data_IF_487891959528
#
_entry.id   IF_487891959528
#
_cell.length_a   1.000
_cell.length_b   1.000
_cell.length_c   1.000
_cell.angle_alpha   90.00
_cell.angle_beta   90.00
_cell.angle_gamma   90.00
#
_symmetry.space_group_name_H-M   'P 1'
#
loop_
_entity.id
_entity.type
_entity.pdbx_description
1 polymer ?
#
# COMPACT_ATOMS: atom_id res chain seq x y z
N UNK A 1 11.07 -33.08 -56.92
CA UNK A 1 10.95 -32.29 -57.75
C UNK A 1 10.07 -31.00 -57.29
N UNK A 2 11.36 -29.66 -57.24
CA UNK A 2 10.86 -28.52 -58.35
C UNK A 2 9.83 -28.33 -58.63
N UNK A 3 9.39 -27.10 -58.35
CA UNK A 3 9.89 -25.71 -59.09
C UNK A 3 9.72 -24.39 -58.06
N UNK A 4 10.06 -23.66 -57.21
CA UNK A 4 11.23 -22.49 -58.38
C UNK A 4 9.58 -21.15 -58.22
N UNK A 5 10.62 -19.83 -57.87
CA UNK A 5 9.74 -18.96 -58.01
C UNK A 5 10.71 -18.08 -58.91
N UNK A 6 9.61 -16.64 -60.01
CA UNK A 6 9.27 -15.96 -60.31
C UNK A 6 8.64 -14.88 -60.28
N UNK A 7 8.70 -13.60 -59.84
CA UNK A 7 9.49 -12.62 -61.07
C UNK A 7 8.72 -11.75 -61.65
N UNK A 8 8.08 -10.19 -60.80
CA UNK A 8 8.92 -8.76 -61.66
C UNK A 8 8.44 -9.33 -62.89
N UNK A 9 7.12 -8.10 -63.26
CA UNK A 9 7.17 -6.83 -64.32
C UNK A 9 6.16 -6.24 -63.84
N UNK A 10 6.41 -4.76 -63.69
CA UNK A 10 6.71 -4.05 -64.58
C UNK A 10 5.89 -3.67 -65.52
N UNK A 11 4.69 -2.19 -65.32
CA UNK A 11 4.35 -1.44 -66.10
C UNK A 11 4.58 -0.07 -66.06
N UNK A 12 5.35 0.71 -66.92
CA UNK A 12 5.56 1.95 -66.69
C UNK A 12 4.39 3.09 -67.88
N UNK A 13 3.88 4.03 -67.36
CA UNK A 13 3.24 5.17 -67.66
C UNK A 13 2.02 5.15 -68.64
N UNK A 14 1.09 6.34 -67.95
CA UNK A 14 1.44 7.32 -68.43
C UNK A 14 0.21 8.23 -68.02
N UNK A 15 0.53 9.29 -68.11
CA UNK A 15 0.56 10.96 -67.63
C UNK A 15 -0.65 11.78 -68.25
N UNK A 16 -1.85 12.12 -66.96
CA UNK A 16 -1.87 13.84 -66.91
C UNK A 16 -3.34 13.72 -66.20
N UNK A 17 -3.23 14.82 -65.20
CA UNK A 17 -4.30 15.94 -64.93
C UNK A 17 -5.12 15.44 -63.67
N UNK A 18 -4.92 16.55 -62.89
CA UNK A 18 -5.43 17.63 -61.61
C UNK A 18 -5.17 17.53 -60.27
N UNK A 19 -4.22 18.65 -60.09
CA UNK A 19 -4.53 19.59 -59.37
C UNK A 19 -4.74 19.31 -58.14
N UNK A 20 -4.06 20.10 -57.12
CA UNK A 20 -4.55 20.29 -55.53
C UNK A 20 -4.14 19.26 -54.74
N UNK A 21 -3.02 19.51 -54.03
CA UNK A 21 -2.68 20.19 -52.56
C UNK A 21 -1.65 19.96 -52.28
N UNK A 22 -0.58 20.39 -52.44
CA UNK A 22 0.86 20.91 -51.26
C UNK A 22 0.56 21.06 -49.65
N UNK A 23 0.86 20.29 -49.00
CA UNK A 23 1.43 21.07 -47.68
C UNK A 23 2.65 19.86 -47.42
N UNK A 24 3.98 20.31 -47.65
CA UNK A 24 4.88 19.62 -47.12
C UNK A 24 4.73 19.67 -45.12
N UNK A 25 5.18 18.40 -44.92
CA UNK A 25 5.68 17.81 -43.67
C UNK A 25 6.86 18.86 -43.01
N UNK A 26 6.84 20.06 -42.70
CA UNK A 26 8.52 20.33 -42.04
C UNK A 26 8.51 19.68 -40.85
N UNK A 27 9.47 18.68 -40.63
CA UNK A 27 9.84 18.71 -39.23
C UNK A 27 10.52 19.62 -38.74
N UNK A 28 9.84 20.23 -37.60
CA UNK A 28 10.51 21.22 -36.96
C UNK A 28 11.01 21.20 -35.48
N UNK A 29 12.35 21.08 -35.57
CA UNK A 29 12.92 20.49 -34.50
C UNK A 29 12.88 21.76 -33.43
N UNK A 30 12.13 22.08 -32.04
CA UNK A 30 11.57 22.91 -31.37
C UNK A 30 12.72 22.71 -30.32
N UNK A 31 13.77 23.75 -30.69
CA UNK A 31 15.20 23.84 -29.96
C UNK A 31 14.56 24.55 -28.78
N UNK A 32 14.00 24.50 -27.59
CA UNK A 32 13.43 25.37 -26.45
C UNK A 32 15.03 26.03 -25.73
N UNK A 33 14.94 27.33 -26.58
CA UNK A 33 16.14 28.65 -25.72
C UNK A 33 14.88 28.84 -24.79
N UNK A 34 15.77 28.89 -23.56
CA UNK A 34 14.89 29.60 -22.16
C UNK A 34 14.99 30.95 -22.41
N UNK A 35 14.62 31.77 -22.78
CA UNK A 35 14.83 32.99 -22.54
C UNK A 35 13.89 33.74 -21.30
N UNK A 36 14.74 34.05 -20.19
CA UNK A 36 14.10 34.73 -19.11
C UNK A 36 13.15 36.30 -19.21
N UNK A 37 12.54 36.25 -19.86
CA UNK A 37 11.51 37.77 -19.61
C UNK A 37 10.23 37.40 -19.22
N UNK A 38 9.90 37.74 -17.98
CA UNK A 38 8.49 37.84 -17.77
C UNK A 38 7.36 38.26 -18.46
N UNK A 39 6.62 37.98 -18.82
CA UNK A 39 5.51 38.53 -20.08
C UNK A 39 4.29 39.29 -18.93
N UNK A 40 4.59 39.91 -18.11
CA UNK A 40 3.24 40.71 -17.62
C UNK A 40 1.73 40.66 -18.52
N UNK A 41 1.15 40.31 -18.49
CA UNK A 41 -0.37 40.30 -19.29
C UNK A 41 -1.07 40.23 -17.46
N UNK A 42 -1.54 41.28 -16.96
CA UNK A 42 -2.57 40.88 -15.65
C UNK A 42 -4.15 40.05 -16.23
N UNK A 43 -3.75 39.40 -15.05
CA UNK A 43 -5.09 38.88 -14.85
C UNK A 43 -4.93 38.27 -13.07
N UNK A 44 -5.20 38.82 -12.11
CA UNK A 44 -4.83 38.47 -10.81
C UNK A 44 -5.65 37.22 -10.25
N UNK A 45 -5.27 36.29 -11.20
CA UNK A 45 -5.49 34.96 -9.97
C UNK A 45 -4.51 34.91 -9.11
N UNK A 46 -4.57 35.48 -7.66
CA UNK A 46 -4.46 34.90 -6.65
C UNK A 46 -4.66 33.15 -6.66
N UNK A 47 -3.49 32.49 -6.87
CA UNK A 47 -3.29 31.45 -6.63
C UNK A 47 -3.08 31.16 -5.08
N UNK A 48 -4.81 31.32 -4.35
CA UNK A 48 -5.19 30.73 -3.19
C UNK A 48 -4.30 29.28 -2.93
N UNK A 49 -2.43 29.22 -2.73
CA UNK A 49 -2.19 27.98 -2.13
C UNK A 49 -2.87 27.58 -0.73
N UNK A 50 -3.94 27.12 -0.47
CA UNK A 50 -4.51 26.53 0.29
C UNK A 50 -4.02 26.00 1.57
N UNK A 51 -3.57 26.60 2.15
CA UNK A 51 -2.80 26.64 3.42
C UNK A 51 -3.22 25.25 4.40
N UNK A 52 -2.98 24.32 4.07
CA UNK A 52 -3.31 23.02 4.67
C UNK A 52 -2.24 23.07 6.49
N UNK A 53 -3.41 23.52 6.95
CA UNK A 53 -3.36 23.57 8.11
C UNK A 53 -3.78 22.39 9.30
N UNK A 54 -2.99 21.59 10.03
CA UNK A 54 -3.29 20.47 10.92
C UNK A 54 -4.30 20.97 12.04
N UNK A 55 -5.60 21.44 12.25
CA UNK A 55 -6.77 21.58 13.41
C UNK A 55 -7.20 20.21 13.38
N UNK A 56 -7.36 20.48 14.57
CA UNK A 56 -8.51 18.94 15.11
C UNK A 56 -10.29 19.42 14.42
N UNK A 57 -10.43 18.15 13.87
CA UNK A 57 -11.79 17.81 13.36
C UNK A 57 -12.84 17.24 13.46
N UNK A 58 -14.33 16.82 13.20
CA UNK A 58 -14.79 15.76 13.24
C UNK A 58 -15.07 15.29 12.27
N UNK A 59 -14.67 13.89 11.92
CA UNK A 59 -14.86 13.25 11.12
C UNK A 59 -16.20 13.00 9.98
N UNK A 60 -16.55 12.96 8.91
CA UNK A 60 -18.14 13.07 8.30
C UNK A 60 -17.81 11.52 8.17
N UNK A 61 -18.79 10.54 7.60
CA UNK A 61 -18.92 8.92 7.59
C UNK A 61 -18.42 8.67 5.70
N UNK A 62 -17.79 10.08 4.97
CA UNK A 62 -17.52 9.80 3.74
C UNK A 62 -15.65 10.17 3.98
N UNK A 63 -15.37 10.80 5.02
CA UNK A 63 -13.89 11.15 5.00
C UNK A 63 -13.07 9.93 5.64
N UNK A 64 -11.88 9.76 4.72
CA UNK A 64 -10.64 9.30 5.23
C UNK A 64 -9.70 9.36 5.26
N UNK A 65 -9.29 9.19 6.67
CA UNK A 65 -8.04 9.59 7.23
C UNK A 65 -6.83 8.68 7.05
N UNK A 66 -5.68 9.18 6.85
CA UNK A 66 -4.28 8.59 6.68
C UNK A 66 -4.25 7.39 7.10
N UNK A 67 -3.05 7.03 6.61
CA UNK A 67 -2.67 5.42 7.79
C UNK A 67 -1.50 5.59 8.23
N UNK A 68 -1.01 4.47 8.77
CA UNK A 68 0.73 4.76 9.45
C UNK A 68 1.24 3.15 8.94
N UNK A 69 2.37 3.66 8.82
CA UNK A 69 3.00 2.87 8.53
C UNK A 69 4.22 1.76 10.10
N UNK A 70 4.03 0.79 10.30
CA UNK A 70 4.10 -0.11 11.12
C UNK A 70 5.70 -0.97 10.97
N UNK A 71 6.57 -1.67 11.98
CA UNK A 71 7.27 -2.79 11.60
C UNK A 71 6.92 -3.48 12.80
N UNK A 72 6.52 -4.74 12.21
CA UNK A 72 6.56 -6.16 12.34
C UNK A 72 7.36 -6.63 13.56
N UNK A 73 7.56 -6.31 15.20
CA UNK A 73 7.93 -6.87 15.84
C UNK A 73 8.25 -8.32 16.14
N UNK A 74 7.00 -8.85 16.59
CA UNK A 74 6.78 -10.18 16.76
C UNK A 74 5.51 -10.93 16.95
N UNK A 75 4.95 -11.71 17.81
CA UNK A 75 4.16 -12.13 18.12
C UNK A 75 4.10 -12.61 19.84
N UNK A 76 3.24 -12.60 20.10
CA UNK A 76 3.02 -12.83 21.39
C UNK A 76 1.57 -13.51 22.34
N UNK A 77 1.47 -13.62 23.05
CA UNK A 77 -0.21 -13.97 23.76
C UNK A 77 -0.35 -13.39 24.97
N UNK A 78 -1.47 -12.58 24.74
CA UNK A 78 -1.98 -12.09 25.89
C UNK A 78 -3.46 -12.58 27.06
N UNK A 79 -3.51 -12.94 28.40
CA UNK A 79 -4.78 -13.62 28.73
C UNK A 79 -5.60 -11.96 28.68
N UNK A 80 -7.16 -12.00 28.31
CA UNK A 80 -8.11 -11.59 28.97
C UNK A 80 -8.81 -11.10 30.49
N UNK A 81 -9.46 -10.88 30.75
CA UNK A 81 -10.05 -10.77 32.27
C UNK A 81 -10.87 -11.70 32.41
N UNK A 82 -11.34 -12.34 31.13
CA UNK A 82 -12.17 -13.89 31.28
C UNK A 82 -11.42 -15.00 31.01
N UNK A 83 -10.04 -14.89 31.49
CA UNK A 83 -9.16 -15.64 31.15
C UNK A 83 -9.04 -16.70 29.84
N UNK A 84 -9.59 -16.28 28.39
CA UNK A 84 -9.40 -16.30 27.18
C UNK A 84 -7.97 -16.21 26.81
N UNK A 85 -7.06 -16.97 26.41
CA UNK A 85 -5.88 -16.61 25.93
C UNK A 85 -5.97 -16.37 24.59
N UNK A 86 -5.21 -15.07 24.12
CA UNK A 86 -5.63 -14.19 22.92
C UNK A 86 -4.35 -14.25 22.07
N UNK A 87 -4.11 -14.69 20.77
CA UNK A 87 -2.90 -14.16 20.06
C UNK A 87 -2.66 -12.91 19.59
N UNK A 88 -1.22 -12.30 20.18
CA UNK A 88 -1.63 -10.68 19.66
C UNK A 88 -0.19 -10.42 18.85
N UNK A 89 -0.10 -9.87 18.08
CA UNK A 89 1.01 -9.37 17.11
C UNK A 89 1.43 -7.97 17.70
N UNK A 90 2.79 -7.58 17.68
CA UNK A 90 2.90 -6.33 18.23
C UNK A 90 3.61 -5.42 17.25
N UNK A 91 3.54 -4.24 16.47
CA UNK A 91 3.70 -3.59 15.70
C UNK A 91 4.10 -2.55 16.57
N UNK A 92 5.43 -1.76 16.02
CA UNK A 92 5.87 -0.73 16.34
C UNK A 92 6.33 0.50 15.34
N UNK A 93 5.24 1.54 15.70
CA UNK A 93 5.28 3.13 14.91
C UNK A 93 6.86 3.39 14.95
N UNK A 94 7.82 3.42 14.35
CA UNK A 94 8.89 4.18 14.11
C UNK A 94 9.07 5.25 13.56
N UNK A 95 9.06 6.46 14.07
CA UNK A 95 8.90 8.06 13.99
C UNK A 95 8.33 8.68 12.26
N UNK A 96 6.90 8.18 12.59
CA UNK A 96 5.95 8.43 11.24
C UNK A 96 6.04 9.84 10.47
N UNK A 97 6.41 10.29 9.55
CA UNK A 97 6.12 11.78 9.61
C UNK A 97 5.77 12.29 7.83
N UNK A 98 4.19 12.95 7.82
CA UNK A 98 3.80 13.13 6.53
C UNK A 98 5.36 13.71 5.49
N UNK A 99 5.43 13.27 4.41
CA UNK A 99 6.78 13.83 3.78
C UNK A 99 6.46 14.59 2.77
N UNK A 100 5.38 14.14 1.95
CA UNK A 100 4.63 15.00 0.91
C UNK A 100 3.22 14.94 1.21
N UNK A 101 2.60 16.11 0.26
CA UNK A 101 1.07 15.90 0.31
C UNK A 101 0.69 16.50 -1.30
N UNK A 102 -0.52 15.01 -1.56
CA UNK A 102 -1.18 15.29 -3.36
C UNK A 102 -2.14 15.98 -2.82
N UNK A 103 -2.43 16.57 -3.87
CA UNK A 103 -3.39 17.74 -4.11
C UNK A 103 -4.47 17.26 -5.49
N UNK A 104 -5.54 17.07 -5.88
CA UNK A 104 -6.04 16.77 -6.62
C UNK A 104 -6.02 17.92 -8.04
N UNK A 105 -5.56 19.26 -7.66
CA UNK A 105 -5.00 19.91 -8.29
C UNK A 105 -3.56 20.06 -9.06
N UNK A 106 -3.02 19.25 -8.43
CA UNK A 106 -1.16 18.66 -9.61
C UNK A 106 -1.78 17.58 -9.50
N UNK A 107 -1.26 16.50 -8.94
CA UNK A 107 -1.84 15.03 -9.29
C UNK A 107 -3.06 14.35 -9.75
N UNK A 108 -3.79 14.95 -9.73
CA UNK A 108 -5.27 14.48 -9.89
C UNK A 108 -5.49 13.71 -9.10
N UNK A 109 -5.33 13.73 -7.27
CA UNK A 109 -5.97 13.04 -6.24
C UNK A 109 -5.32 12.88 -5.16
N UNK A 110 -6.47 12.69 -3.82
CA UNK A 110 -5.68 13.68 -3.01
C UNK A 110 -5.21 12.14 -2.11
N UNK A 111 -4.08 12.51 -1.72
CA UNK A 111 -3.11 11.49 -0.99
C UNK A 111 -2.09 11.73 0.13
N UNK A 112 -1.83 11.05 1.17
CA UNK A 112 -0.45 11.60 1.85
C UNK A 112 0.83 10.36 1.83
N UNK A 113 1.63 10.83 1.61
CA UNK A 113 2.74 10.24 1.72
C UNK A 113 3.32 10.36 2.96
N UNK A 114 3.83 8.82 3.65
CA UNK A 114 4.20 9.12 4.93
C UNK A 114 5.58 8.28 4.92
N UNK A 115 6.50 9.09 5.68
CA UNK A 115 8.05 7.88 5.82
C UNK A 115 7.93 7.77 7.26
N UNK A 116 8.73 6.05 7.01
CA UNK A 116 8.66 5.49 8.44
C UNK A 116 10.11 4.89 8.41
N UNK A 117 10.66 4.71 10.01
CA UNK A 117 11.94 4.75 10.52
C UNK A 117 13.27 6.01 9.74
N UNK A 118 14.00 5.66 10.34
CA UNK A 118 15.52 6.52 10.29
C UNK A 118 16.65 5.69 9.14
N UNK A 119 16.60 6.43 7.91
CA UNK A 119 17.68 6.14 7.42
C UNK A 119 18.97 7.03 7.16
N UNK A 120 20.22 6.82 6.85
CA UNK A 120 21.54 8.08 6.67
C UNK A 120 21.56 8.14 5.38
N UNK A 121 21.99 9.58 4.95
CA UNK A 121 22.06 10.32 3.80
C UNK A 121 22.19 9.02 2.88
N UNK A 122 23.89 8.61 3.45
CA UNK A 122 24.97 7.58 2.36
C UNK A 122 24.27 6.08 1.93
N UNK A 123 23.09 5.85 2.83
CA UNK A 123 22.26 4.48 2.34
C UNK A 123 21.04 5.17 1.11
N UNK A 124 20.75 6.06 0.99
CA UNK A 124 19.92 6.94 0.00
C UNK A 124 20.68 6.55 -1.02
N UNK A 125 19.46 7.05 -2.34
CA UNK A 125 19.92 7.59 -3.62
C UNK A 125 19.66 8.98 -3.07
N UNK A 126 20.70 9.71 -4.39
CA UNK A 126 20.58 11.08 -4.74
C UNK A 126 19.42 11.48 -4.90
N UNK A 127 18.43 10.91 -5.88
CA UNK A 127 17.02 11.74 -6.06
C UNK A 127 16.24 11.67 -4.67
N UNK A 128 16.43 10.61 -3.81
CA UNK A 128 15.70 10.24 -2.35
C UNK A 128 16.24 11.86 -1.43
N UNK A 129 17.84 11.73 -1.64
CA UNK A 129 18.25 12.97 -0.62
C UNK A 129 17.60 13.94 -1.05
N UNK A 130 17.33 14.79 -2.58
CA UNK A 130 16.61 15.48 -2.83
C UNK A 130 15.17 15.93 -2.31
N UNK A 131 14.65 14.90 -2.97
CA UNK A 131 12.99 14.52 -2.67
C UNK A 131 12.81 15.23 -0.75
N UNK A 132 13.50 14.58 -0.26
CA UNK A 132 13.74 15.13 1.30
C UNK A 132 13.92 16.21 1.75
N UNK A 133 15.41 16.92 1.29
CA UNK A 133 15.40 18.43 1.34
C UNK A 133 14.61 18.89 0.78
N UNK A 134 13.92 18.81 -0.49
CA UNK A 134 13.15 19.84 -0.98
C UNK A 134 11.79 20.44 -0.17
N UNK A 135 11.69 19.00 0.26
CA UNK A 135 9.64 18.85 1.74
C UNK A 135 10.61 19.33 2.90
N UNK A 136 12.06 19.99 3.58
CA UNK A 136 12.07 20.07 4.77
C UNK A 136 12.23 18.68 5.78
N UNK A 137 12.13 17.28 5.60
CA UNK A 137 11.78 16.76 6.47
C UNK A 137 13.10 15.88 6.71
N UNK A 138 13.10 15.22 8.10
CA UNK A 138 14.01 14.06 7.97
C UNK A 138 14.37 12.78 7.02
N UNK A 139 15.36 12.10 7.21
CA UNK A 139 15.50 10.93 6.11
C UNK A 139 15.05 9.80 6.42
N UNK A 140 14.02 8.81 5.91
CA UNK A 140 13.15 8.15 6.03
C UNK A 140 13.43 6.61 5.25
N UNK A 141 13.48 5.72 6.08
CA UNK A 141 13.56 4.19 5.86
C UNK A 141 12.34 3.63 4.86
N UNK A 142 10.99 3.71 4.80
CA UNK A 142 10.60 3.49 3.96
C UNK A 142 9.23 4.49 3.66
N UNK A 143 8.81 4.80 2.33
CA UNK A 143 7.66 5.84 1.94
C UNK A 143 6.63 4.73 1.62
N UNK A 144 5.25 5.52 1.61
CA UNK A 144 4.26 4.61 1.71
C UNK A 144 3.05 6.00 0.97
N UNK A 145 2.44 5.38 0.24
CA UNK A 145 1.23 6.64 -0.26
C UNK A 145 -0.23 6.15 0.71
N UNK A 146 -0.55 7.04 1.36
CA UNK A 146 -2.18 6.77 2.19
C UNK A 146 -3.33 7.94 0.59
N UNK A 147 -3.76 7.14 0.30
CA UNK A 147 -5.23 7.85 -0.40
C UNK A 147 -6.08 8.64 0.98
N UNK A 148 -5.84 9.62 0.87
CA UNK A 148 -6.96 10.45 1.92
C UNK A 148 -8.13 11.49 1.22
N UNK A 149 -9.00 11.83 1.91
CA UNK A 149 -10.49 12.78 1.55
C UNK A 149 -9.50 14.49 2.06
N UNK A 150 -10.09 15.09 1.23
CA UNK A 150 -9.53 17.05 1.43
C UNK A 150 -9.43 17.35 2.98
N UNK A 151 -10.63 16.90 3.62
CA UNK A 151 -10.37 17.34 4.83
C UNK A 151 -9.02 16.91 5.92
N UNK A 152 -8.72 15.50 5.20
CA UNK A 152 -8.24 14.85 6.20
C UNK A 152 -6.30 15.01 5.88
N UNK A 153 -6.29 16.24 4.97
CA UNK A 153 -4.45 16.95 4.50
C UNK A 153 -4.33 17.10 6.03
N UNK A 154 -2.77 16.71 5.54
CA UNK A 154 -2.06 16.74 7.10
C UNK A 154 -0.99 18.24 6.61
N UNK A 155 -0.13 18.60 6.89
CA UNK A 155 1.02 19.56 6.49
C UNK A 155 1.68 18.70 6.32
N UNK A 156 3.23 19.42 5.64
CA UNK A 156 4.36 17.85 5.62
C UNK A 156 5.09 18.71 6.83
N UNK A 157 6.07 17.48 7.33
CA UNK A 157 6.35 17.85 8.69
C UNK A 157 5.82 17.06 9.83
N UNK A 158 4.25 16.95 9.76
CA UNK A 158 3.43 16.50 10.92
C UNK A 158 3.76 14.84 11.40
N UNK A 159 3.92 14.58 12.14
CA UNK A 159 4.30 13.26 12.87
C UNK A 159 3.21 12.91 12.91
N UNK A 160 2.60 11.35 13.28
CA UNK A 160 1.94 10.14 13.57
C UNK A 160 2.26 9.43 14.60
N UNK A 161 1.69 9.64 15.71
CA UNK A 161 2.03 8.90 16.78
C UNK A 161 1.17 7.22 16.79
N UNK A 162 1.18 6.52 17.35
CA UNK A 162 0.04 5.32 17.75
C UNK A 162 -1.32 5.46 18.24
N UNK A 163 -1.20 6.77 18.97
CA UNK A 163 -2.82 7.15 19.58
C UNK A 163 -3.58 7.15 18.33
N UNK A 164 -3.14 7.61 16.93
CA UNK A 164 -3.91 7.85 15.50
C UNK A 164 -4.96 7.11 15.81
N UNK A 165 -4.77 5.53 16.55
CA UNK A 165 -5.83 4.81 16.64
C UNK A 165 -6.20 4.34 17.80
N UNK A 166 -7.69 4.20 17.97
CA UNK A 166 -8.07 3.97 19.21
C UNK A 166 -8.35 2.31 19.66
N UNK A 167 -8.06 2.27 20.95
CA UNK A 167 -8.43 0.45 21.06
C UNK A 167 -10.05 0.27 21.54
N UNK A 168 -9.93 -0.84 20.22
CA UNK A 168 -11.81 -0.94 20.68
C UNK A 168 -11.12 -1.61 19.04
N UNK A 169 -10.90 -0.47 18.11
CA UNK A 169 -11.31 0.18 16.73
C UNK A 169 -10.73 -1.44 16.00
N UNK A 170 -11.37 -1.17 14.60
CA UNK A 170 -10.91 -2.19 13.66
C UNK A 170 -10.06 -1.38 12.64
N UNK A 171 -8.71 -2.47 12.28
CA UNK A 171 -8.08 -1.99 11.49
C UNK A 171 -7.72 -2.96 10.39
N UNK A 172 -7.18 -2.67 8.73
CA UNK A 172 -6.89 -3.43 8.16
C UNK A 172 -5.23 -3.09 7.67
N UNK A 173 -4.82 -4.34 7.95
CA UNK A 173 -3.14 -4.30 7.89
C UNK A 173 -2.17 -5.14 6.58
N UNK A 174 -2.14 -4.19 5.54
CA UNK A 174 -1.02 -4.77 4.85
C UNK A 174 0.37 -4.69 4.50
N UNK A 175 1.11 -5.92 4.26
CA UNK A 175 2.43 -6.44 4.16
C UNK A 175 2.33 -6.62 2.71
N UNK A 176 4.13 -7.80 3.31
CA UNK A 176 4.59 -8.49 2.43
C UNK A 176 4.82 -9.95 2.72
N UNK A 177 3.87 -10.35 2.15
CA UNK A 177 3.89 -12.22 2.62
C UNK A 177 5.47 -12.58 2.89
N UNK A 178 6.01 -13.63 3.57
CA UNK A 178 6.91 -14.30 4.00
C UNK A 178 6.98 -14.97 2.71
N UNK A 179 8.56 -15.03 1.88
CA UNK A 179 8.79 -15.57 0.69
C UNK A 179 8.91 -17.28 1.34
N UNK A 180 8.34 -17.91 0.38
CA UNK A 180 8.49 -19.38 0.31
C UNK A 180 9.66 -20.27 -0.93
N UNK A 181 9.90 -19.46 -1.98
CA UNK A 181 10.96 -19.36 -2.95
C UNK A 181 9.76 -20.54 -4.46
N UNK A 182 10.40 -21.31 -4.92
CA UNK A 182 9.50 -22.27 -6.23
C UNK A 182 8.88 -23.28 -5.01
N UNK A 183 7.41 -22.97 -5.39
CA UNK A 183 6.83 -24.25 -4.73
C UNK A 183 5.96 -25.00 -5.67
N UNK A 184 6.05 -26.25 -4.78
CA UNK A 184 5.10 -27.67 -5.81
C UNK A 184 3.73 -27.04 -5.74
N UNK A 185 2.88 -28.13 -6.55
CA UNK A 185 1.37 -28.00 -6.37
C UNK A 185 1.03 -28.11 -5.21
N UNK A 186 1.01 -29.10 -4.48
CA UNK A 186 0.44 -29.75 -3.50
C UNK A 186 0.72 -28.28 -2.25
N UNK A 187 1.56 -27.52 -2.39
CA UNK A 187 2.20 -26.85 -1.43
C UNK A 187 1.66 -25.27 -1.60
N UNK A 188 1.62 -25.00 -2.62
CA UNK A 188 1.01 -23.90 -3.47
C UNK A 188 -0.32 -23.87 -3.64
N UNK A 189 -1.02 -24.81 -3.86
CA UNK A 189 -2.53 -24.82 -4.24
C UNK A 189 -3.31 -25.73 -3.74
N UNK A 190 -2.68 -26.31 -2.61
CA UNK A 190 -3.15 -27.51 -1.54
C UNK A 190 -3.86 -28.52 -2.59
N UNK A 191 -3.18 -29.30 -3.75
CA UNK A 191 -3.90 -30.05 -4.53
C UNK A 191 -3.52 -31.06 -3.57
N UNK A 192 -4.07 -32.69 -3.62
CA UNK A 192 -4.26 -33.61 -3.34
C UNK A 192 -3.17 -34.74 -4.24
N UNK A 193 -2.24 -35.51 -3.71
CA UNK A 193 -1.37 -36.53 -3.90
C UNK A 193 -1.75 -37.66 -4.76
N UNK A 194 -0.70 -38.59 -5.26
CA UNK A 194 -1.04 -39.68 -5.80
C UNK A 194 -1.25 -40.60 -5.01
N UNK A 195 -1.91 -41.91 -4.89
CA UNK A 195 -1.32 -43.26 -3.59
C UNK A 195 0.55 -43.40 -3.86
N UNK A 196 0.65 -43.60 -2.49
CA UNK A 196 1.92 -44.24 -1.85
C UNK A 196 2.62 -45.49 -2.76
N UNK A 197 1.22 -46.26 -1.95
CA UNK A 197 1.98 -47.75 -2.18
C UNK A 197 1.28 -48.73 -3.24
N UNK A 198 -0.10 -47.97 -4.11
CA UNK A 198 -0.85 -48.76 -4.96
C UNK A 198 -0.18 -48.67 -6.55
N UNK A 199 1.56 -49.05 -6.51
CA UNK A 199 2.31 -49.00 -8.06
C UNK A 199 2.24 -48.17 -8.34
N UNK A 200 2.43 -46.64 -7.79
CA UNK A 200 2.71 -45.12 -8.27
C UNK A 200 3.59 -45.03 -9.14
N UNK A 201 4.55 -44.59 -9.96
CA UNK A 201 5.55 -44.90 -10.09
C UNK A 201 6.05 -42.87 -10.63
N UNK A 202 6.84 -42.62 -9.80
CA UNK A 202 6.99 -40.97 -9.91
C UNK A 202 6.45 -39.86 -9.50
N UNK A 203 4.68 -40.33 -9.33
CA UNK A 203 3.55 -39.11 -9.63
C UNK A 203 3.03 -38.90 -8.38
N UNK A 204 3.55 -39.39 -7.34
CA UNK A 204 3.35 -39.02 -6.02
C UNK A 204 2.72 -37.67 -5.55
N UNK A 205 3.20 -36.96 -6.01
CA UNK A 205 3.36 -34.91 -5.68
C UNK A 205 3.07 -34.48 -7.37
N UNK A 206 2.97 -34.97 -8.60
CA UNK A 206 2.69 -34.35 -9.53
C UNK A 206 1.08 -33.89 -9.65
N UNK A 207 1.03 -32.81 -10.46
CA UNK A 207 0.01 -31.70 -10.70
C UNK A 207 -1.30 -32.33 -11.42
N UNK A 208 -0.97 -33.85 -11.94
CA UNK A 208 -2.18 -35.10 -12.76
C UNK A 208 -1.81 -34.10 -13.72
N UNK A 209 -3.74 -33.91 -14.72
CA UNK A 209 -4.10 -33.39 -16.04
C UNK A 209 -4.08 -31.95 -16.17
N UNK A 210 -3.19 -31.32 -16.80
CA UNK A 210 -3.19 -30.24 -17.01
C UNK A 210 -4.48 -29.43 -17.64
N UNK A 211 -5.40 -30.07 -18.67
CA UNK A 211 -5.93 -30.01 -19.88
C UNK A 211 -6.55 -31.17 -20.80
N UNK A 212 -7.69 -30.71 -21.51
CA UNK A 212 -8.76 -31.72 -22.03
C UNK A 212 -7.68 -32.11 -23.61
N UNK A 213 -7.90 -33.05 -24.35
CA UNK A 213 -7.10 -33.65 -25.70
C UNK A 213 -7.48 -32.61 -26.77
N UNK A 214 -9.14 -32.52 -27.30
CA UNK A 214 -9.18 -32.22 -28.45
C UNK A 214 -9.69 -30.56 -28.43
N UNK A 215 -10.74 -30.21 -28.19
CA UNK A 215 -11.47 -28.71 -27.67
C UNK A 215 -11.04 -28.84 -25.99
N UNK A 216 -9.97 -27.42 -25.57
CA UNK A 216 -9.55 -26.62 -26.50
C UNK A 216 -7.97 -26.67 -27.04
N UNK A 217 -7.49 -27.80 -27.04
CA UNK A 217 -6.05 -27.86 -27.64
C UNK A 217 -4.51 -27.22 -26.79
N UNK A 218 -5.19 -26.71 -25.71
CA UNK A 218 -4.29 -25.82 -25.28
C UNK A 218 -4.47 -25.66 -23.55
N UNK A 219 -3.39 -24.97 -22.87
CA UNK A 219 -3.53 -25.24 -21.03
C UNK A 219 -4.25 -23.56 -21.02
N UNK A 220 -5.68 -23.84 -20.37
CA UNK A 220 -6.39 -22.39 -20.24
C UNK A 220 -5.52 -21.34 -19.32
N UNK A 221 -5.07 -19.87 -19.32
CA UNK A 221 -4.94 -18.69 -18.95
C UNK A 221 -5.46 -19.18 -17.17
N UNK A 222 -4.53 -18.04 -16.31
CA UNK A 222 -4.84 -18.97 -14.92
C UNK A 222 -4.69 -20.10 -14.20
N UNK A 223 -4.50 -21.20 -15.01
CA UNK A 223 -4.16 -22.66 -14.34
C UNK A 223 -3.75 -22.88 -13.53
N UNK A 224 -3.75 -23.54 -12.01
CA UNK A 224 -2.81 -23.76 -11.07
C UNK A 224 -2.24 -24.33 -11.54
N UNK A 225 -0.35 -23.83 -11.03
CA UNK A 225 0.81 -24.68 -11.45
C UNK A 225 1.83 -24.20 -10.28
N UNK A 226 2.87 -25.14 -10.24
CA UNK A 226 3.99 -25.10 -9.20
C UNK A 226 4.71 -23.31 -10.01
N UNK A 227 5.03 -22.87 -8.38
CA UNK A 227 6.36 -21.50 -9.00
C UNK A 227 6.02 -20.87 -7.25
N UNK A 228 6.97 -19.64 -7.86
CA UNK A 228 6.61 -18.73 -6.88
C UNK A 228 5.78 -18.08 -5.67
N UNK A 229 5.94 -19.34 -4.42
CA UNK A 229 5.05 -18.55 -3.20
C UNK A 229 5.52 -17.49 -2.07
N UNK A 230 4.55 -16.92 -1.49
CA UNK A 230 4.78 -15.65 -0.95
C UNK A 230 5.43 -14.37 -1.57
N UNK A 231 6.15 -13.83 -1.25
CA UNK A 231 6.84 -12.13 -1.38
C UNK A 231 5.66 -11.61 -1.90
N UNK A 232 4.31 -11.47 -1.89
CA UNK A 232 2.64 -10.75 -2.54
C UNK A 232 2.55 -9.99 -1.22
N UNK A 233 2.41 -8.68 -1.70
CA UNK A 233 1.67 -8.05 -1.15
C UNK A 233 -0.16 -8.46 -0.41
N UNK A 234 -0.20 -8.77 0.87
CA UNK A 234 -1.57 -9.07 1.05
C UNK A 234 -1.82 -8.10 2.30
N UNK A 235 -3.90 -8.23 2.19
CA UNK A 235 -4.30 -7.33 3.51
C UNK A 235 -5.40 -8.37 4.21
N UNK A 236 -4.84 -8.29 5.50
CA UNK A 236 -5.82 -9.02 6.18
C UNK A 236 -6.55 -7.45 6.84
N UNK A 237 -8.13 -7.98 6.79
CA UNK A 237 -8.77 -6.86 7.03
C UNK A 237 -9.68 -7.28 8.59
N UNK A 238 -9.97 -6.39 9.20
CA UNK A 238 -10.83 -6.19 10.09
C UNK A 238 -9.86 -6.74 11.40
N UNK A 239 -8.68 -5.95 11.40
CA UNK A 239 -7.96 -6.83 12.77
C UNK A 239 -8.39 -5.89 13.41
N UNK A 240 -8.82 -6.64 15.25
CA UNK A 240 -9.08 -5.58 15.93
C UNK A 240 -7.46 -5.05 16.69
N UNK A 241 -7.54 -3.50 16.81
CA UNK A 241 -6.22 -2.87 18.20
C UNK A 241 -6.85 -3.59 19.30
N UNK A 242 -6.14 -4.29 20.32
CA UNK A 242 -6.47 -4.71 21.41
C UNK A 242 -5.92 -3.48 22.64
N UNK A 243 -4.75 -2.78 22.38
CA UNK A 243 -3.59 -2.03 23.19
C UNK A 243 -3.14 -1.52 22.43
N UNK A 244 -2.50 -0.27 22.67
CA UNK A 244 -1.91 0.75 22.03
C UNK A 244 -0.73 0.87 23.37
N UNK A 245 0.17 1.41 23.35
CA UNK A 245 1.34 2.34 24.47
C UNK A 245 2.24 2.99 23.64
N UNK A 246 1.80 4.43 23.99
CA UNK A 246 2.18 5.62 23.66
C UNK A 246 3.82 6.10 23.74
N UNK A 247 3.92 5.32 24.68
CA UNK A 247 5.29 5.98 26.06
C UNK A 247 6.27 5.40 24.86
N UNK A 248 5.82 3.76 24.78
CA UNK A 248 6.83 3.12 23.10
C UNK A 248 6.75 3.13 21.88
N UNK A 249 5.16 3.74 21.23
CA UNK A 249 5.06 3.55 19.96
C UNK A 249 4.44 2.56 19.48
N UNK A 250 3.85 1.68 20.41
CA UNK A 250 3.51 0.36 20.02
C UNK A 250 1.86 -0.22 20.15
N UNK A 251 1.79 -1.11 19.43
CA UNK A 251 0.26 -1.33 18.70
C UNK A 251 0.64 -2.78 19.33
N UNK A 252 -0.93 -3.67 19.79
CA UNK A 252 -1.02 -4.63 19.67
C UNK A 252 -2.44 -5.36 18.88
N UNK A 253 -2.11 -5.90 18.31
CA UNK A 253 -3.24 -6.29 17.34
C UNK A 253 -3.28 -8.07 17.28
N UNK A 254 -4.91 -8.37 17.69
CA UNK A 254 -5.70 -9.46 17.82
C UNK A 254 -5.16 -10.09 16.83
N UNK A 255 -4.55 -11.14 17.13
CA UNK A 255 -4.29 -12.04 15.56
C UNK A 255 -2.97 -12.28 14.36
N UNK A 256 -3.26 -12.34 13.69
CA UNK A 256 -2.02 -12.41 12.40
C UNK A 256 -2.06 -11.46 11.60
N UNK A 257 -0.57 -10.80 11.62
CA UNK A 257 -0.33 -9.46 10.64
C UNK A 257 0.67 -10.82 9.22
N UNK A 258 0.60 -10.08 8.13
CA UNK A 258 1.68 -10.66 6.57
C UNK A 258 2.83 -10.35 7.12
N UNK A 259 3.57 -11.10 7.09
CA UNK A 259 4.93 -10.95 7.19
C UNK A 259 5.95 -11.40 7.86
N UNK A 260 7.47 -10.87 7.73
CA UNK A 260 8.41 -11.87 8.80
C UNK A 260 8.39 -10.70 9.95
N UNK A 261 9.04 -10.86 11.04
CA UNK A 261 9.25 -10.12 12.08
C UNK A 261 10.57 -8.91 11.11
N UNK A 262 10.57 -7.66 11.87
CA UNK A 262 11.05 -6.30 11.14
C UNK A 262 10.77 -6.00 9.63
N UNK A 263 9.26 -6.77 9.14
CA UNK A 263 9.41 -6.18 8.11
C UNK A 263 7.89 -5.20 8.21
N UNK A 264 8.00 -4.09 7.48
CA UNK A 264 7.29 -3.10 7.27
C UNK A 264 5.71 -3.23 7.31
N UNK A 265 4.93 -2.83 7.80
CA UNK A 265 3.64 -3.27 7.56
C UNK A 265 2.69 -1.52 7.53
N UNK A 266 1.49 -1.70 6.67
CA UNK A 266 0.97 -0.21 6.13
C UNK A 266 -0.46 -0.81 7.07
N UNK A 267 -0.72 0.36 7.76
CA UNK A 267 -2.16 -0.07 8.75
C UNK A 267 -3.04 1.75 8.00
N UNK A 268 -4.27 0.68 8.17
CA UNK A 268 -5.09 1.82 7.62
C UNK A 268 -6.42 1.77 8.13
N UNK A 269 -7.65 2.08 8.60
CA UNK A 269 -8.83 1.83 9.42
C UNK A 269 -9.21 0.96 7.84
N UNK A 270 -10.37 0.26 9.21
CA UNK A 270 -11.24 -0.98 8.23
C UNK A 270 -12.21 -0.23 7.37
N UNK A 271 -12.10 -1.12 5.91
CA UNK A 271 -12.88 -0.70 4.96
C UNK A 271 -14.14 -1.22 5.12
N UNK A 272 -14.82 -2.14 5.50
CA UNK A 272 -15.98 -2.78 5.87
C UNK A 272 -16.63 -2.80 7.55
N UNK A 273 -15.82 -2.94 8.29
CA UNK A 273 -16.20 -2.91 9.73
C UNK A 273 -15.58 -1.23 10.23
N UNK A 274 -16.54 0.19 9.48
CA UNK A 274 -16.07 1.54 10.27
C UNK A 274 -15.88 1.35 11.56
N UNK A 275 -14.96 2.51 11.75
CA UNK A 275 -14.65 2.82 13.21
C UNK A 275 -16.06 3.25 13.77
N UNK A 276 -16.18 3.68 15.02
CA UNK A 276 -16.76 4.33 15.36
C UNK A 276 -16.01 5.98 15.22
N UNK A 277 -17.24 6.84 14.59
CA UNK A 277 -16.53 8.32 14.22
C UNK A 277 -16.38 9.43 15.35
N UNK A 278 -17.34 8.86 16.82
CA UNK A 278 -17.40 9.58 17.48
C UNK A 278 -15.86 9.76 18.58
N UNK A 279 -15.16 8.17 18.37
CA UNK A 279 -14.40 8.21 19.33
C UNK A 279 -13.05 8.49 18.58
N UNK A 280 -12.64 8.80 17.41
CA UNK A 280 -11.74 8.79 16.54
C UNK A 280 -10.85 10.16 16.42
N UNK A 281 -9.49 9.76 16.81
CA UNK A 281 -8.87 11.74 16.45
C UNK A 281 -9.37 11.65 15.27
N UNK A 282 -9.60 12.91 14.22
CA UNK A 282 -9.32 13.88 13.32
C UNK A 282 -8.81 14.56 13.52
N UNK A 283 -7.96 15.16 11.97
CA UNK A 283 -7.26 14.04 11.33
C UNK A 283 -6.29 13.37 11.62
N UNK A 284 -5.71 13.48 12.66
CA UNK A 284 -4.86 12.56 13.50
C UNK A 284 -4.98 12.76 14.53
N UNK A 285 -4.53 12.20 15.69
CA UNK A 285 -4.00 12.36 17.44
C UNK A 285 -3.10 13.15 17.42
N UNK A 286 -3.82 14.78 17.90
CA UNK A 286 -2.13 15.82 18.09
C UNK A 286 -1.80 15.85 19.75
N UNK A 287 -1.02 15.71 19.92
CA UNK A 287 -0.44 15.73 21.41
C UNK A 287 -0.64 17.28 21.75
N UNK A 288 -0.82 16.97 23.23
CA UNK A 288 -0.65 18.61 23.97
C UNK A 288 0.67 19.07 24.32
N UNK A 289 1.09 19.99 23.97
CA UNK A 289 2.74 20.68 24.49
C UNK A 289 3.02 20.59 25.57
N UNK A 290 2.09 20.25 26.69
CA UNK A 290 2.57 20.03 27.95
C UNK A 290 2.64 18.45 28.32
N UNK A 291 2.44 17.17 27.34
CA UNK A 291 2.18 16.18 27.65
C UNK A 291 3.48 15.16 27.51
N UNK A 292 4.35 14.78 28.68
CA UNK A 292 5.56 14.10 28.35
C UNK A 292 4.88 12.62 27.72
N UNK A 293 5.66 12.32 26.66
CA UNK A 293 5.58 11.08 25.98
C UNK A 293 5.80 9.57 26.50
N UNK A 294 6.35 9.56 27.63
CA UNK A 294 7.19 8.79 28.40
C UNK A 294 7.04 8.49 29.66
N UNK A 295 5.60 8.88 30.14
CA UNK A 295 4.72 8.45 31.15
C UNK A 295 3.62 8.39 30.79
N UNK A 296 3.14 8.43 29.76
CA UNK A 296 1.84 7.93 29.19
C UNK A 296 1.75 6.11 29.24
N UNK A 297 0.90 5.68 30.48
CA UNK A 297 0.21 4.41 30.20
C UNK A 297 0.12 4.04 29.17
N UNK A 298 -0.30 3.07 29.10
CA UNK A 298 -0.66 1.62 28.01
C UNK A 298 -2.41 2.06 28.12
N UNK A 299 -2.85 2.09 26.97
CA UNK A 299 -4.54 1.94 27.06
C UNK A 299 -4.44 0.94 25.81
N UNK A 300 -5.53 -0.18 27.27
CA UNK A 300 -6.31 -0.99 26.71
C UNK A 300 -7.58 -1.06 25.97
N UNK A 301 -7.61 -1.82 25.02
CA UNK A 301 -9.76 -1.90 24.68
C UNK A 301 -10.43 -2.88 25.63
N UNK A 302 -11.62 -1.94 25.73
CA UNK A 302 -13.14 -3.01 26.74
C UNK A 302 -12.98 -3.66 26.08
N UNK A 303 -13.30 -4.64 26.82
CA UNK A 303 -13.67 -5.94 25.92
C UNK A 303 -14.91 -6.21 26.49
N UNK A 304 -15.68 -5.29 27.41
CA UNK A 304 -16.93 -5.41 27.66
C UNK A 304 -17.68 -5.80 29.04
N UNK A 305 -18.08 -6.25 29.03
CA UNK A 305 -19.39 -6.60 30.52
C UNK A 305 -19.29 -8.38 30.98
N UNK A 306 -19.86 -8.23 29.47
CA UNK A 306 -20.60 -9.80 29.53
C UNK A 306 -19.32 -11.52 29.34
N UNK A 307 -19.08 -11.68 30.25
CA UNK A 307 -17.94 -13.10 30.07
C UNK A 307 -18.82 -14.24 28.68
N UNK A 308 -17.28 -14.00 27.62
CA UNK A 308 -17.69 -14.51 26.56
C UNK A 308 -18.04 -16.40 26.53
N UNK A 309 -17.90 -16.97 27.55
CA UNK A 309 -17.80 -18.02 27.98
C UNK A 309 -19.46 -18.39 28.79
N UNK A 310 -19.84 -17.68 29.52
CA UNK A 310 -21.10 -17.59 30.33
C UNK A 310 -22.44 -17.40 28.95
N UNK A 311 -22.02 -16.65 27.88
CA UNK A 311 -23.08 -16.60 26.48
C UNK A 311 -23.61 -17.85 25.82
N UNK A 312 -22.65 -18.82 25.91
CA UNK A 312 -23.23 -19.60 25.48
C UNK A 312 -23.96 -21.11 25.84
N UNK A 313 -24.54 -20.73 27.12
CA UNK A 313 -25.56 -21.34 27.48
C UNK A 313 -27.48 -20.91 27.58
#
# INVERSE_FOLDING_TARGET
>A
MSATSRGLASRLNFISSFISRASSIRASYQVRRFSAEPILVGDEFERDSRIIEARPGVMTPNSRRTGVIAVKCGMTAVWDKWGARVPISVLWVDDNIVSQVKTVEKEGFSALQIGCGQKKEKHLTKPEVGHFRAQGVPMKRKLREFPVTEDALLPVGTSLSVRHFVPGQFVDVTGITRGKGFQGGMKRHNFKGMPASHGASLSHRSIGSTGQRDAPGKVFKGKKMPGRMGGKQCTVKNVWVYKIDPARNLMWLKGQVPGAEGNFVFIKDAVYKKPDISLLPFPTYFAPEDAETEELEPIVADLGEMDPFMAAD
#
